data_IF_448970319291
#
_entry.id   IF_448970319291
#
_cell.length_a   1.000
_cell.length_b   1.000
_cell.length_c   1.000
_cell.angle_alpha   90.00
_cell.angle_beta   90.00
_cell.angle_gamma   90.00
#
_symmetry.space_group_name_H-M   'P 1'
#
loop_
_entity.id
_entity.type
_entity.pdbx_description
1 polymer ?
#
# COMPACT_ATOMS: atom_id res chain seq x y z
N UNK A 1 -5.02 18.52 5.35
CA UNK A 1 -4.49 18.25 5.84
C UNK A 1 -2.85 17.68 6.01
N UNK A 2 -2.23 17.95 6.97
CA UNK A 2 -0.68 17.63 6.75
C UNK A 2 0.13 16.20 6.57
N UNK A 3 1.29 15.37 6.19
CA UNK A 3 1.00 14.11 6.20
C UNK A 3 1.21 13.71 7.64
N UNK A 4 1.48 14.24 8.89
CA UNK A 4 1.53 13.48 9.88
C UNK A 4 -0.22 13.35 10.09
N UNK A 5 -0.76 14.46 10.04
CA UNK A 5 -2.15 14.14 10.43
C UNK A 5 -3.31 13.20 9.22
N UNK A 6 -2.47 13.19 8.26
CA UNK A 6 -3.05 12.06 7.37
C UNK A 6 -2.86 10.63 7.68
N UNK A 7 -1.52 11.06 8.22
CA UNK A 7 -1.08 9.26 8.99
C UNK A 7 -1.71 8.75 9.94
N UNK A 8 -2.41 9.45 10.56
CA UNK A 8 -2.44 9.37 12.40
C UNK A 8 -4.35 8.98 11.29
N UNK A 9 -4.83 9.48 10.83
CA UNK A 9 -6.15 9.23 10.33
C UNK A 9 -6.32 8.10 9.66
N UNK A 10 -5.23 7.58 8.69
CA UNK A 10 -5.04 5.96 7.71
C UNK A 10 -5.27 5.22 9.08
N UNK A 11 -4.40 5.61 9.97
CA UNK A 11 -3.99 4.29 11.29
C UNK A 11 -5.41 4.11 12.01
N UNK A 12 -5.94 5.02 12.10
CA UNK A 12 -7.18 5.12 12.66
C UNK A 12 -8.52 4.43 11.92
N UNK A 13 -7.85 4.50 10.94
CA UNK A 13 -9.18 3.92 9.89
C UNK A 13 -9.26 2.59 9.57
N UNK A 14 -7.76 1.70 10.28
CA UNK A 14 -7.99 0.42 9.75
C UNK A 14 -7.56 -0.15 10.89
N UNK A 15 -7.41 0.42 12.24
CA UNK A 15 -7.19 -0.09 13.41
C UNK A 15 -7.73 -1.69 13.63
N UNK A 16 -8.87 -1.48 13.41
CA UNK A 16 -9.92 -2.41 13.82
C UNK A 16 -10.33 -3.19 12.52
N UNK A 17 -9.80 -3.09 11.70
CA UNK A 17 -10.09 -3.94 10.35
C UNK A 17 -8.60 -4.10 9.41
N UNK A 18 -8.97 -5.59 9.32
CA UNK A 18 -7.77 -6.28 8.34
C UNK A 18 -7.59 -6.23 7.40
N UNK A 19 -8.51 -6.16 6.45
CA UNK A 19 -8.48 -6.00 4.91
C UNK A 19 -9.65 -4.87 4.33
N UNK A 20 -9.16 -3.85 3.36
CA UNK A 20 -10.01 -3.12 2.74
C UNK A 20 -9.64 -3.42 1.27
N UNK A 21 -10.97 -3.95 0.69
CA UNK A 21 -10.72 -4.84 -0.62
C UNK A 21 -10.73 -3.48 -1.70
N UNK A 22 -10.73 -2.10 -1.52
CA UNK A 22 -10.63 -1.14 -2.69
C UNK A 22 -10.00 0.03 -2.06
N UNK A 23 -9.20 0.88 -2.95
CA UNK A 23 -8.75 2.08 -2.43
C UNK A 23 -9.64 3.09 -2.12
N UNK A 24 -11.21 3.32 -2.86
CA UNK A 24 -12.43 4.29 -2.58
C UNK A 24 -13.12 3.46 -1.27
N UNK A 25 -12.91 2.02 -0.52
CA UNK A 25 -13.37 1.94 1.13
C UNK A 25 -12.35 2.87 1.76
N UNK A 26 -11.32 2.87 1.67
CA UNK A 26 -9.93 2.89 2.03
C UNK A 26 -9.95 3.97 2.61
N UNK A 27 -10.58 5.27 1.51
CA UNK A 27 -10.48 7.03 1.00
C UNK A 27 -12.00 7.46 2.18
N UNK A 28 -13.11 6.16 2.12
CA UNK A 28 -13.96 6.74 2.80
C UNK A 28 -13.88 6.92 3.88
N UNK A 29 -13.01 5.58 4.73
CA UNK A 29 -13.03 5.48 6.34
C UNK A 29 -11.66 6.79 6.87
N UNK A 30 -10.82 7.07 5.51
CA UNK A 30 -9.72 8.00 6.37
C UNK A 30 -10.55 9.26 5.73
N UNK A 31 -11.33 9.33 5.01
CA UNK A 31 -12.57 10.83 5.23
C UNK A 31 -13.18 10.75 6.55
N UNK A 32 -13.91 10.12 6.89
CA UNK A 32 -14.81 9.63 8.24
C UNK A 32 -13.56 10.68 9.10
N UNK A 33 -12.53 9.52 9.72
CA UNK A 33 -11.59 9.99 10.32
C UNK A 33 -11.07 11.69 10.51
N UNK A 34 -10.74 11.91 9.43
CA UNK A 34 -10.28 13.57 9.41
C UNK A 34 -11.39 14.29 9.32
N UNK A 35 -12.88 14.36 8.83
CA UNK A 35 -13.53 15.30 9.65
C UNK A 35 -13.95 14.64 11.00
N UNK A 36 -13.63 14.28 11.70
CA UNK A 36 -13.87 13.77 13.32
C UNK A 36 -12.46 14.91 14.06
N UNK A 37 -11.60 15.38 13.25
CA UNK A 37 -10.59 16.15 13.73
C UNK A 37 -10.58 17.53 13.18
N UNK A 38 -10.99 17.70 11.70
CA UNK A 38 -11.38 18.82 11.32
C UNK A 38 -12.26 18.79 10.44
N UNK A 39 -14.25 19.22 10.34
CA UNK A 39 -14.90 19.09 9.12
C UNK A 39 -14.32 19.31 7.83
N UNK A 40 -13.26 20.23 7.80
CA UNK A 40 -13.06 21.30 6.72
C UNK A 40 -12.01 20.29 6.17
N UNK A 41 -11.76 19.32 6.59
CA UNK A 41 -10.40 18.07 5.57
C UNK A 41 -11.39 17.91 4.72
N UNK A 42 -10.27 17.76 3.44
CA UNK A 42 -10.81 16.36 2.01
C UNK A 42 -9.34 15.81 2.01
N UNK A 43 -9.55 14.75 1.38
CA UNK A 43 -8.27 14.19 0.65
C UNK A 43 -8.87 13.53 -0.63
N UNK A 44 -7.22 12.73 -1.42
CA UNK A 44 -7.68 12.50 -2.34
C UNK A 44 -7.42 11.20 -2.48
N UNK A 45 -8.15 10.45 -2.87
CA UNK A 45 -7.80 8.71 -3.02
C UNK A 45 -5.98 8.19 -3.43
N UNK A 46 -5.37 9.29 -4.36
CA UNK A 46 -3.99 9.04 -4.45
C UNK A 46 -3.42 9.40 -3.30
N UNK A 47 -3.69 10.41 -2.24
CA UNK A 47 -2.54 11.00 -1.51
C UNK A 47 -3.25 9.78 -0.39
N UNK A 48 -4.07 9.76 0.28
CA UNK A 48 -4.36 8.31 0.74
C UNK A 48 -3.32 7.00 0.77
N UNK A 49 -3.63 6.74 -0.62
CA UNK A 49 -2.71 5.46 -0.96
C UNK A 49 -1.50 5.56 -0.45
N UNK A 50 -1.17 6.53 -1.16
CA UNK A 50 0.66 6.67 -1.28
C UNK A 50 0.91 7.05 0.38
N UNK A 51 0.32 7.60 1.12
CA UNK A 51 0.77 8.18 2.11
C UNK A 51 0.20 6.84 3.19
N UNK A 52 -0.37 6.03 2.90
CA UNK A 52 -0.62 4.98 3.71
C UNK A 52 0.74 3.88 3.46
N UNK A 53 0.99 3.58 2.51
CA UNK A 53 2.12 2.61 1.56
C UNK A 53 3.25 3.11 2.21
N UNK A 54 3.79 4.27 2.12
CA UNK A 54 5.07 4.91 2.33
C UNK A 54 5.11 5.28 3.82
N UNK A 55 3.96 5.17 4.80
CA UNK A 55 4.22 5.58 6.49
C UNK A 55 4.13 3.87 7.08
N UNK A 56 4.42 2.83 6.36
CA UNK A 56 4.23 1.78 6.26
C UNK A 56 2.97 1.54 7.27
N UNK A 57 1.80 1.79 7.48
CA UNK A 57 1.18 1.50 8.28
C UNK A 57 -0.08 0.16 7.40
N UNK A 58 -0.08 0.08 5.80
CA UNK A 58 -0.34 -0.92 5.43
C UNK A 58 0.17 -2.16 4.45
N UNK A 59 -0.34 -2.93 3.98
CA UNK A 59 0.44 -3.84 3.03
C UNK A 59 -0.63 -3.74 2.27
N UNK A 60 -0.46 -3.57 0.77
CA UNK A 60 -0.65 -3.47 -0.31
C UNK A 60 -0.41 -4.74 -1.30
N UNK A 61 -1.90 -5.33 -1.66
CA UNK A 61 -1.77 -5.96 -2.72
C UNK A 61 -2.17 -5.09 -4.10
N UNK A 62 -1.53 -5.39 -5.32
CA UNK A 62 -2.17 -4.51 -6.90
C UNK A 62 -2.14 -5.59 -7.63
N UNK A 63 -3.35 -5.73 -8.01
CA UNK A 63 -3.39 -5.97 -9.46
C UNK A 63 -3.26 -5.39 -10.85
N UNK A 64 -2.26 -5.40 -11.87
CA UNK A 64 -1.91 -4.66 -12.80
C UNK A 64 -2.78 -5.03 -14.01
N UNK A 65 -2.60 -4.51 -15.19
CA UNK A 65 -2.74 -4.84 -16.31
C UNK A 65 -1.69 -4.55 -17.13
N UNK A 66 -1.21 -5.81 -18.29
CA UNK A 66 -0.29 -4.98 -18.99
C UNK A 66 -0.58 -4.34 -20.24
N UNK A 67 -0.15 -2.93 -20.58
CA UNK A 67 -0.84 -2.27 -21.41
C UNK A 67 -0.17 -2.60 -23.00
N UNK A 68 0.75 -4.05 -23.15
CA UNK A 68 1.52 -3.98 -24.35
C UNK A 68 2.00 -3.40 -24.70
N UNK A 69 2.40 -2.21 -24.36
CA UNK A 69 3.01 -0.57 -24.56
C UNK A 69 4.30 -0.35 -24.19
N UNK A 70 5.68 0.01 -24.76
CA UNK A 70 7.16 0.42 -24.05
C UNK A 70 6.44 1.67 -23.68
N UNK A 71 7.10 1.57 -22.56
CA UNK A 71 6.88 3.26 -21.81
C UNK A 71 8.16 3.33 -21.08
N UNK A 72 8.20 4.68 -21.21
CA UNK A 72 9.43 4.67 -20.06
C UNK A 72 8.71 5.50 -18.83
N UNK A 73 9.02 4.23 -17.74
CA UNK A 73 8.32 4.52 -16.59
C UNK A 73 9.63 4.56 -15.27
N UNK A 74 9.41 5.78 -14.57
CA UNK A 74 10.71 6.01 -13.56
C UNK A 74 10.05 6.22 -12.29
N UNK A 75 9.17 6.29 -11.99
CA UNK A 75 8.33 6.02 -10.35
C UNK A 75 7.31 5.46 -10.46
N UNK A 76 6.96 4.72 -9.47
CA UNK A 76 5.61 3.92 -9.36
C UNK A 76 4.71 4.53 -9.35
N UNK A 77 3.39 4.01 -10.52
CA UNK A 77 2.19 4.57 -10.05
C UNK A 77 1.65 4.12 -8.94
N UNK A 78 1.78 3.25 -8.07
CA UNK A 78 1.21 2.92 -6.83
C UNK A 78 1.47 3.50 -5.48
N UNK A 79 2.80 4.34 -5.51
CA UNK A 79 3.20 4.81 -4.21
C UNK A 79 4.12 6.12 -4.83
N UNK A 80 4.34 6.41 -5.88
CA UNK A 80 5.27 7.34 -6.17
C UNK A 80 6.47 6.94 -5.73
N UNK A 81 7.26 6.14 -5.29
CA UNK A 81 8.88 5.88 -5.70
C UNK A 81 9.92 5.33 -6.52
N UNK A 82 10.69 5.61 -6.43
CA UNK A 82 11.89 5.27 -8.09
C UNK A 82 11.64 3.62 -8.09
N UNK A 83 11.20 3.66 -9.19
CA UNK A 83 11.28 2.08 -9.58
C UNK A 83 13.17 1.74 -9.84
N UNK A 84 13.22 0.59 -9.26
CA UNK A 84 14.40 -0.36 -9.78
C UNK A 84 14.53 -1.02 -10.80
N UNK A 85 15.76 -0.79 -12.07
CA UNK A 85 16.10 -1.94 -12.65
C UNK A 85 16.14 -3.39 -12.16
N UNK A 86 15.21 -4.21 -12.93
CA UNK A 86 15.98 -5.28 -13.04
C UNK A 86 16.62 -6.09 -14.15
N UNK A 87 17.89 -6.21 -13.65
CA UNK A 87 18.79 -6.89 -14.69
C UNK A 87 18.93 -8.18 -14.81
N UNK A 88 19.25 -8.85 -15.82
CA UNK A 88 20.19 -10.24 -16.10
C UNK A 88 21.21 -10.19 -16.56
N UNK A 89 22.14 -11.15 -16.15
CA UNK A 89 22.89 -11.65 -17.17
C UNK A 89 22.65 -12.33 -18.60
N UNK A 90 23.42 -11.90 -19.41
CA UNK A 90 23.43 -12.62 -20.70
C UNK A 90 24.69 -13.54 -21.16
N UNK A 91 24.49 -14.42 -21.99
CA UNK A 91 25.09 -15.80 -22.24
C UNK A 91 26.66 -14.84 -22.24
N UNK A 92 26.91 -13.87 -23.64
CA UNK A 92 27.64 -13.51 -23.70
C UNK A 92 28.47 -12.48 -22.62
N UNK A 93 28.05 -12.56 -21.68
CA UNK A 93 28.75 -11.80 -19.99
C UNK A 93 28.29 -10.09 -20.10
N UNK A 94 27.56 -10.06 -20.86
CA UNK A 94 27.09 -8.55 -20.70
C UNK A 94 25.38 -8.51 -19.36
N UNK A 95 24.91 -7.61 -19.60
CA UNK A 95 23.84 -7.37 -18.63
C UNK A 95 22.58 -6.44 -19.42
N UNK A 96 21.05 -7.16 -19.31
CA UNK A 96 19.83 -6.60 -20.22
C UNK A 96 19.52 -6.20 -18.80
N UNK A 97 18.62 -4.89 -19.23
CA UNK A 97 17.74 -5.11 -17.84
C UNK A 97 15.94 -5.96 -18.46
N UNK A 98 15.17 -6.26 -17.89
CA UNK A 98 14.27 -7.47 -18.33
C UNK A 98 13.26 -6.87 -17.26
N UNK A 99 12.80 -5.86 -16.39
CA UNK A 99 12.06 -4.95 -15.89
C UNK A 99 12.36 -4.08 -14.86
N UNK A 100 11.10 -3.59 -14.03
CA UNK A 100 11.41 -3.09 -13.08
C UNK A 100 10.41 -3.33 -12.13
N UNK A 101 11.18 -2.81 -11.00
CA UNK A 101 10.44 -2.95 -9.56
C UNK A 101 10.45 -2.36 -8.33
N UNK A 102 9.19 -1.73 -7.76
CA UNK A 102 9.27 -0.96 -6.60
C UNK A 102 9.56 -1.46 -5.40
N UNK A 103 10.88 -0.74 -4.44
CA UNK A 103 10.93 -1.23 -3.72
C UNK A 103 10.53 -0.88 -2.25
N UNK A 104 9.33 -0.40 -2.49
CA UNK A 104 8.47 0.30 -1.53
C UNK A 104 6.84 -0.72 -1.28
N UNK A 105 6.20 -0.59 -2.18
CA UNK A 105 5.14 -1.44 -2.42
C UNK A 105 5.84 -2.99 -3.78
N UNK A 106 4.51 -3.66 -3.91
CA UNK A 106 4.79 -5.31 -4.59
C UNK A 106 4.76 -4.31 -6.43
N UNK A 107 4.66 -3.54 -6.74
CA UNK A 107 4.42 -3.26 -7.99
C UNK A 107 5.97 -3.47 -8.42
N UNK A 108 5.22 -4.47 -9.87
CA UNK A 108 6.52 -4.74 -10.98
C UNK A 108 6.28 -4.94 -11.99
N UNK A 109 6.84 -4.55 -13.23
CA UNK A 109 6.52 -4.11 -14.68
C UNK A 109 7.87 -5.11 -15.17
N UNK A 110 7.20 -5.58 -16.38
CA UNK A 110 8.57 -6.29 -17.43
C UNK A 110 9.20 -5.00 -18.38
N UNK A 111 8.87 -5.27 -19.88
CA UNK A 111 9.42 -4.36 -20.46
C UNK A 111 8.54 -3.20 -20.93
N UNK A 112 6.94 -3.78 -20.61
CA UNK A 112 6.01 -3.02 -21.34
C UNK A 112 5.31 -2.53 -20.02
N UNK A 113 4.88 -1.36 -20.12
CA UNK A 113 4.16 -0.67 -19.07
C UNK A 113 2.89 -1.62 -18.10
N UNK A 114 2.73 -1.71 -17.32
CA UNK A 114 1.85 -2.37 -16.48
C UNK A 114 1.11 -1.10 -15.48
N UNK A 115 -0.16 -1.09 -15.46
CA UNK A 115 -1.19 0.10 -15.12
C UNK A 115 -1.99 -1.10 -14.24
N UNK A 116 -2.10 -0.19 -12.32
CA UNK A 116 -2.86 -0.71 -11.95
C UNK A 116 -4.02 -0.58 -11.90
N UNK A 117 -5.00 -1.75 -11.54
CA UNK A 117 -6.60 -2.01 -11.60
C UNK A 117 -7.08 -2.17 -10.61
N UNK A 118 -6.85 -2.58 -9.57
CA UNK A 118 -7.11 -2.86 -7.80
C UNK A 118 -5.74 -2.65 -6.93
N UNK A 119 -6.49 -1.89 -6.10
CA UNK A 119 -5.52 -2.07 -5.13
C UNK A 119 -6.44 -2.97 -3.81
N UNK A 120 -5.69 -4.00 -2.90
CA UNK A 120 -6.23 -4.39 -1.91
C UNK A 120 -5.30 -4.04 -0.23
N UNK A 121 -5.66 -3.25 0.47
CA UNK A 121 -4.97 -2.98 1.71
C UNK A 121 -4.57 -4.22 2.47
N UNK A 122 -3.80 -4.25 3.35
CA UNK A 122 -4.24 -5.22 4.38
C UNK A 122 -3.42 -3.96 5.85
N UNK A 123 -3.99 -4.30 6.95
CA UNK A 123 -3.43 -3.58 8.11
C UNK A 123 -2.00 -4.05 8.50
N UNK A 124 -0.93 -3.75 8.67
CA UNK A 124 0.60 -3.78 8.50
C UNK A 124 1.04 -4.49 9.67
N UNK A 125 0.32 -3.44 10.91
CA UNK A 125 0.58 -3.91 12.13
C UNK A 125 -0.92 -4.27 12.92
N UNK A 126 -1.56 -4.97 12.71
CA UNK A 126 -3.07 -5.63 13.35
C UNK A 126 -2.96 -5.98 14.79
N UNK A 127 -3.69 -4.88 15.06
CA UNK A 127 -3.85 -4.71 16.73
C UNK A 127 -4.52 -5.72 18.00
N UNK A 128 -5.64 -6.73 16.63
CA UNK A 128 -6.12 -7.68 17.07
C UNK A 128 -5.20 -8.94 17.52
N UNK A 129 -3.72 -8.96 17.55
CA UNK A 129 -3.12 -9.98 17.84
C UNK A 129 -2.73 -9.89 19.45
N UNK A 130 -2.47 -8.72 20.02
CA UNK A 130 -2.13 -8.38 21.53
C UNK A 130 -3.79 -8.67 22.07
N UNK A 131 -4.45 -8.20 21.67
CA UNK A 131 -5.57 -8.08 22.09
C UNK A 131 -6.34 -9.41 22.46
N UNK A 132 -6.16 -10.71 21.22
CA UNK A 132 -6.39 -11.76 21.00
C UNK A 132 -5.75 -13.24 22.01
N UNK A 133 -4.39 -12.53 22.04
CA UNK A 133 -3.55 -12.89 22.93
C UNK A 133 -3.87 -13.33 24.28
N UNK A 134 -4.38 -11.94 24.49
CA UNK A 134 -4.64 -11.70 26.45
C UNK A 134 -6.00 -12.28 26.18
N UNK A 135 -7.28 -12.74 25.47
CA UNK A 135 -7.98 -13.58 25.53
C UNK A 135 -8.09 -14.66 25.80
N UNK A 136 -7.06 -15.49 24.95
CA UNK A 136 -6.29 -16.71 25.31
C UNK A 136 -5.74 -17.11 26.19
N UNK A 137 -4.74 -16.11 26.82
CA UNK A 137 -4.43 -16.54 27.75
C UNK A 137 -5.64 -16.30 29.53
N UNK A 138 -6.47 -15.80 29.51
CA UNK A 138 -7.46 -15.34 30.08
C UNK A 138 -8.38 -16.96 30.20
N UNK A 139 -8.54 -17.49 28.88
CA UNK A 139 -9.21 -19.33 28.53
C UNK A 139 -8.07 -20.34 29.07
N UNK A 140 -6.92 -19.84 28.82
CA UNK A 140 -5.81 -20.92 29.28
C UNK A 140 -5.23 -21.24 30.75
N UNK A 141 -5.41 -20.17 31.54
CA UNK A 141 -5.38 -19.63 32.96
C UNK A 141 -6.18 -20.29 33.96
N UNK A 142 -8.02 -20.68 33.32
CA UNK A 142 -8.91 -20.64 33.89
C UNK A 142 -8.44 -21.72 34.61
N UNK A 143 -8.38 -22.82 33.57
CA UNK A 143 -8.19 -24.30 34.36
C UNK A 143 -6.38 -24.93 34.93
#
# INVERSE_FOLDING_TARGET
PTAEVLAVAVSAAIRDINTVGSQRRLTELVREELRRIDPSYGVTEERVRRTAITSGLVRVTVETRDTGRRKRVVKCPVCGSRLKRVRNRTISGGTVTIGKKCTVCPFRMGTTRRVPVRYIFSNAHPRRYSFKKDEQRTLWSGP
#
